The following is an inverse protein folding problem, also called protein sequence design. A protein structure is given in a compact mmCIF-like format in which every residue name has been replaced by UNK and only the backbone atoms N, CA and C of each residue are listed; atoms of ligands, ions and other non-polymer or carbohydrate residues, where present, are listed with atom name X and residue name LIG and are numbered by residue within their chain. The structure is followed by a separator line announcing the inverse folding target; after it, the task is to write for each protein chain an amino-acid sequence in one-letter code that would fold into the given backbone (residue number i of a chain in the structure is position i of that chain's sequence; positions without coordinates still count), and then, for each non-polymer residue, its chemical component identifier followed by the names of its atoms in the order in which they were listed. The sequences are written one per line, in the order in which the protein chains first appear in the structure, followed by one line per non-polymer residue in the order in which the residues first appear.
data_IF_154507668220
#
_entry.id   IF_154507668220
#
_cell.length_a   1.000
_cell.length_b   1.000
_cell.length_c   1.000
_cell.angle_alpha   90.00
_cell.angle_beta   90.00
_cell.angle_gamma   90.00
#
_symmetry.space_group_name_H-M   'P 1'
#
loop_
_entity.id
_entity.type
_entity.pdbx_description
1 polymer ?
#
# COMPACT_ATOMS: atom_id res chain seq x y z
N UNK A 1 -49.18 -25.52 -9.31
CA UNK A 1 -49.08 -25.16 -8.21
C UNK A 1 -47.60 -24.77 -7.67
N UNK A 2 -46.94 -23.88 -8.51
CA UNK A 2 -45.82 -23.99 -7.79
C UNK A 2 -45.20 -22.59 -6.70
N UNK A 3 -44.70 -23.18 -6.04
CA UNK A 3 -43.87 -22.51 -4.45
C UNK A 3 -42.65 -22.98 -5.20
N UNK A 4 -41.55 -21.95 -5.65
CA UNK A 4 -40.36 -22.40 -5.36
C UNK A 4 -39.85 -21.45 -4.33
N UNK A 5 -39.28 -21.62 -3.56
CA UNK A 5 -38.52 -21.37 -1.82
C UNK A 5 -37.91 -20.70 -2.53
N UNK A 6 -37.47 -19.31 -2.66
CA UNK A 6 -36.38 -18.18 -2.73
C UNK A 6 -35.31 -18.21 -1.97
N UNK A 7 -34.23 -19.01 -1.78
CA UNK A 7 -32.79 -18.74 -0.62
C UNK A 7 -32.25 -17.41 -0.82
N UNK A 8 -32.81 -16.60 -0.23
CA UNK A 8 -31.70 -15.01 -0.16
C UNK A 8 -30.49 -15.72 0.71
N UNK A 9 -29.28 -15.60 -0.45
CA UNK A 9 -28.17 -15.54 0.06
C UNK A 9 -27.71 -13.90 0.68
N UNK A 10 -28.24 -13.58 1.96
CA UNK A 10 -27.83 -12.52 2.14
C UNK A 10 -26.14 -12.41 2.82
N UNK A 11 -25.58 -12.06 1.92
CA UNK A 11 -24.02 -11.59 2.18
C UNK A 11 -24.21 -11.01 3.82
N UNK A 12 -23.90 -11.50 4.84
CA UNK A 12 -23.36 -10.77 6.36
C UNK A 12 -23.08 -9.54 5.95
N UNK A 13 -23.37 -8.28 6.09
CA UNK A 13 -22.82 -7.16 6.23
C UNK A 13 -21.62 -7.45 6.89
N UNK A 14 -20.10 -7.12 6.13
CA UNK A 14 -18.21 -7.24 7.15
C UNK A 14 -18.71 -5.86 7.95
N UNK A 15 -19.22 -6.26 9.23
CA UNK A 15 -18.85 -5.67 10.36
C UNK A 15 -18.02 -4.69 10.75
N UNK A 16 -18.11 -3.26 10.28
CA UNK A 16 -17.01 -2.39 10.51
C UNK A 16 -15.94 -2.23 11.59
N UNK A 17 -14.70 -2.73 11.25
CA UNK A 17 -13.92 -2.32 12.46
C UNK A 17 -13.55 -1.23 12.91
N UNK A 18 -13.55 -1.21 14.62
CA UNK A 18 -12.55 0.28 14.75
C UNK A 18 -11.16 0.34 14.66
N UNK A 19 -10.91 -0.41 15.27
CA UNK A 19 -9.30 -0.49 15.10
C UNK A 19 -8.62 -1.10 13.83
N UNK A 20 -7.98 -0.69 12.94
CA UNK A 20 -6.94 -1.30 11.80
C UNK A 20 -6.53 -2.25 12.42
N UNK A 21 -6.65 -3.59 11.35
CA UNK A 21 -5.91 -4.81 11.43
C UNK A 21 -4.66 -4.59 11.14
N UNK A 22 -3.98 -5.22 12.00
CA UNK A 22 -2.03 -4.91 12.72
C UNK A 22 -1.32 -5.03 11.25
N UNK A 23 -1.73 -6.04 11.02
CA UNK A 23 -1.08 -6.79 10.11
C UNK A 23 -0.82 -5.75 8.64
N UNK A 24 -2.20 -5.37 7.95
CA UNK A 24 -2.51 -4.70 7.10
C UNK A 24 -1.85 -3.12 7.61
N UNK A 25 -2.04 -2.38 8.64
CA UNK A 25 -1.02 -1.27 9.16
C UNK A 25 0.07 -1.43 8.82
N UNK A 26 0.69 -2.16 9.52
CA UNK A 26 1.74 -2.83 9.95
C UNK A 26 2.46 -2.48 8.36
N UNK A 27 2.29 -3.81 7.37
CA UNK A 27 2.40 -3.95 6.16
C UNK A 27 2.55 -2.70 5.09
N UNK A 28 1.51 -1.84 5.21
CA UNK A 28 2.08 -0.59 4.51
C UNK A 28 2.33 0.56 4.72
N UNK A 29 2.39 0.75 6.39
CA UNK A 29 3.27 1.57 6.65
C UNK A 29 4.40 1.72 7.07
N UNK A 30 4.95 0.31 7.46
CA UNK A 30 6.11 0.32 8.19
C UNK A 30 6.66 -0.78 7.27
N UNK A 31 6.58 -1.86 6.99
CA UNK A 31 7.59 -3.03 6.34
C UNK A 31 7.55 -2.76 4.77
N UNK A 32 7.31 -2.20 3.78
CA UNK A 32 7.44 -2.04 2.42
C UNK A 32 8.21 -0.76 2.56
N UNK A 33 7.96 0.09 3.27
CA UNK A 33 8.47 1.16 3.38
C UNK A 33 10.06 1.22 4.02
N UNK A 34 10.23 0.32 5.24
CA UNK A 34 11.33 0.14 6.00
C UNK A 34 12.36 -0.41 4.56
N UNK A 35 11.54 -1.30 4.19
CA UNK A 35 12.88 -2.68 3.16
C UNK A 35 12.69 -1.77 1.83
N UNK A 36 12.19 -0.79 1.52
CA UNK A 36 12.79 0.20 0.39
C UNK A 36 13.63 0.88 0.81
N UNK A 37 13.16 1.49 2.40
CA UNK A 37 14.43 2.47 2.69
C UNK A 37 15.70 1.97 2.81
N UNK A 38 16.23 0.34 3.24
CA UNK A 38 16.90 -0.04 2.91
C UNK A 38 17.83 -0.29 1.90
N UNK A 39 17.42 -0.39 0.82
CA UNK A 39 17.96 -0.44 -0.51
C UNK A 39 17.03 -0.31 -1.67
N UNK A 40 17.30 0.69 -2.05
CA UNK A 40 15.63 1.26 -2.84
C UNK A 40 15.89 0.59 -4.34
N UNK A 41 17.13 0.41 -4.61
CA UNK A 41 17.86 0.30 -5.64
C UNK A 41 17.24 -1.18 -6.27
N UNK A 42 17.81 -2.23 -4.91
CA UNK A 42 17.16 -3.93 -5.38
C UNK A 42 16.10 -3.96 -4.67
N UNK A 43 15.11 -2.96 -4.00
CA UNK A 43 13.74 -3.44 -3.95
C UNK A 43 13.01 -3.31 -5.39
N UNK A 44 13.33 -1.98 -5.72
CA UNK A 44 12.51 -2.03 -7.24
C UNK A 44 12.96 -3.47 -8.03
N UNK A 45 14.48 -3.60 -8.07
CA UNK A 45 14.77 -3.98 -9.19
C UNK A 45 14.08 -5.91 -8.81
N UNK A 46 13.90 -6.25 -7.79
CA UNK A 46 12.98 -7.71 -7.10
C UNK A 46 12.06 -7.91 -7.33
N UNK A 47 11.14 -6.25 -7.14
CA UNK A 47 9.63 -5.88 -7.27
C UNK A 47 9.82 -6.24 -8.79
N UNK A 48 9.98 -5.50 -9.49
CA UNK A 48 10.10 -5.91 -10.56
C UNK A 48 10.79 -6.93 -11.81
N UNK A 49 11.31 -7.89 -11.08
CA UNK A 49 11.47 -9.62 -11.92
C UNK A 49 10.95 -10.53 -11.20
N UNK A 50 10.87 -11.72 -12.32
CA UNK A 50 9.88 -12.88 -11.65
C UNK A 50 9.86 -13.33 -10.40
N UNK A 51 10.97 -12.60 -9.74
CA UNK A 51 10.73 -13.01 -8.10
C UNK A 51 9.99 -12.38 -6.81
N UNK A 52 9.18 -11.62 -7.72
CA UNK A 52 8.15 -10.84 -7.15
C UNK A 52 7.24 -11.08 -6.18
N UNK A 53 6.63 -12.28 -7.04
CA UNK A 53 5.76 -13.30 -5.96
C UNK A 53 6.01 -13.75 -4.61
N UNK A 54 7.93 -14.07 -4.68
CA UNK A 54 8.38 -14.77 -3.34
C UNK A 54 8.87 -13.55 -2.52
N UNK A 55 9.17 -12.56 -3.04
CA UNK A 55 9.39 -11.26 -2.06
C UNK A 55 8.64 -10.75 -1.51
N UNK A 56 7.12 -10.80 -2.07
CA UNK A 56 5.69 -10.17 -1.31
C UNK A 56 5.74 -11.09 -0.37
N UNK A 57 5.88 -12.19 -0.74
CA UNK A 57 5.29 -13.58 0.29
C UNK A 57 6.27 -13.13 1.88
N UNK A 58 7.46 -13.00 1.07
CA UNK A 58 8.24 -12.72 2.41
C UNK A 58 8.26 -11.56 2.82
N UNK A 59 7.75 -10.39 2.75
CA UNK A 59 7.60 -9.11 2.99
C UNK A 59 6.30 -9.18 3.79
N UNK A 60 5.14 -10.08 3.37
CA UNK A 60 3.98 -10.58 4.63
C UNK A 60 4.46 -11.56 5.75
N UNK A 61 5.31 -12.32 5.42
CA UNK A 61 5.71 -12.99 6.68
C UNK A 61 6.90 -12.24 7.64
N UNK A 62 7.99 -11.34 7.17
CA UNK A 62 8.32 -10.17 7.64
C UNK A 62 7.62 -9.60 8.91
N UNK A 63 6.40 -8.87 8.20
CA UNK A 63 5.07 -8.34 9.21
C UNK A 63 4.81 -9.06 9.69
N UNK A 64 4.28 -9.82 9.86
CA UNK A 64 4.06 -11.44 10.91
C UNK A 64 4.45 -11.49 11.58
N UNK A 65 5.97 -11.56 11.56
CA UNK A 65 7.21 -11.66 13.01
C UNK A 65 7.26 -10.61 13.53
N UNK A 66 7.29 -8.75 12.86
CA UNK A 66 7.12 -8.07 13.44
C UNK A 66 5.93 -7.54 14.20
N UNK A 67 4.80 -7.81 14.10
CA UNK A 67 3.65 -7.55 15.30
C UNK A 67 4.02 -9.10 16.17
N UNK A 68 4.28 -9.79 16.70
CA UNK A 68 4.37 -11.11 16.80
C UNK A 68 2.95 -12.16 16.67
N UNK A 69 2.13 -11.93 15.89
CA UNK A 69 1.02 -12.70 15.62
C UNK A 69 1.00 -13.37 14.11
N UNK A 70 0.19 -14.56 13.63
CA UNK A 70 0.02 -15.51 12.75
C UNK A 70 -0.26 -14.44 11.36
N UNK A 71 -0.26 -14.82 10.29
CA UNK A 71 -1.10 -14.06 9.15
C UNK A 71 -2.44 -14.54 8.77
N UNK A 72 -3.20 -14.89 10.13
CA UNK A 72 -4.32 -15.09 10.08
C UNK A 72 -5.91 -14.37 9.85
N UNK A 73 -5.61 -12.93 9.82
CA UNK A 73 -6.75 -11.89 9.46
C UNK A 73 -6.47 -10.73 8.41
N UNK A 74 -5.65 -11.80 7.12
CA UNK A 74 -5.84 -10.88 6.04
C UNK A 74 -5.19 -11.53 4.69
N UNK A 75 -6.42 -12.11 3.90
CA UNK A 75 -6.01 -12.40 2.30
C UNK A 75 -5.37 -12.05 1.92
N UNK A 76 -4.22 -12.70 1.56
CA UNK A 76 -2.63 -12.30 0.69
C UNK A 76 -3.11 -12.37 -0.59
N UNK A 77 -3.92 -13.51 -0.90
CA UNK A 77 -4.48 -13.45 -2.53
C UNK A 77 -5.05 -11.94 -2.69
N UNK A 78 -5.34 -10.70 -2.25
CA UNK A 78 -6.04 -9.97 -2.61
C UNK A 78 -5.27 -8.70 -3.26
N UNK A 79 -3.58 -9.09 -2.23
CA UNK A 79 -2.85 -8.30 -2.58
C UNK A 79 -2.49 -8.20 -4.04
N UNK A 80 -2.13 -7.16 -4.89
CA UNK A 80 -1.62 -7.33 -5.98
C UNK A 80 -0.60 -6.12 -6.18
N UNK A 81 -0.02 -6.27 -7.24
CA UNK A 81 1.43 -5.26 -7.32
C UNK A 81 1.78 -5.20 -9.08
N UNK A 82 1.59 -3.56 -9.08
CA UNK A 82 2.16 -3.28 -10.48
C UNK A 82 3.19 -2.16 -10.58
N UNK A 83 3.96 -2.82 -11.76
CA UNK A 83 5.12 -1.80 -11.70
C UNK A 83 5.25 -0.71 -12.85
N UNK A 84 5.72 0.36 -13.23
CA UNK A 84 5.60 1.03 -13.87
C UNK A 84 6.28 2.48 -14.30
N UNK A 85 5.50 3.69 -14.47
CA UNK A 85 6.14 4.86 -14.14
C UNK A 85 5.01 5.69 -14.12
N UNK A 86 5.58 6.59 -13.28
CA UNK A 86 4.34 7.83 -12.65
C UNK A 86 4.96 9.20 -13.26
N UNK A 87 4.96 9.43 -14.46
CA UNK A 87 5.65 10.40 -14.89
C UNK A 87 6.83 9.79 -15.47
N UNK A 88 8.32 10.52 -15.26
CA UNK A 88 9.57 9.83 -15.66
C UNK A 88 9.94 9.30 -14.27
N UNK A 89 8.85 9.06 -13.01
CA UNK A 89 9.75 8.60 -12.05
C UNK A 89 9.19 6.82 -12.68
N UNK A 90 10.14 5.62 -12.01
CA UNK A 90 9.76 4.53 -11.63
C UNK A 90 9.20 3.95 -10.62
N UNK A 91 7.76 3.53 -10.42
CA UNK A 91 6.90 3.09 -9.64
C UNK A 91 6.40 1.52 -9.54
N UNK A 92 6.09 1.41 -8.41
CA UNK A 92 5.44 0.33 -7.83
C UNK A 92 4.41 0.90 -7.04
N UNK A 93 2.73 0.04 -7.46
CA UNK A 93 1.97 0.32 -6.80
C UNK A 93 1.34 -1.21 -6.41
N UNK A 94 1.07 -1.14 -4.86
CA UNK A 94 0.46 -2.03 -4.39
C UNK A 94 -0.92 -1.99 -4.22
N UNK A 95 -1.72 -2.71 -4.54
CA UNK A 95 -3.29 -2.93 -3.93
C UNK A 95 -3.17 -3.74 -3.08
N UNK A 96 -3.87 -2.83 -1.84
CA UNK A 96 -4.08 -3.74 -0.59
C UNK A 96 -5.40 -4.77 -0.63
N UNK A 97 -5.40 -5.98 0.65
CA UNK A 97 -6.70 -6.14 0.79
C UNK A 97 -7.43 -5.16 0.97
N UNK A 98 -8.95 -4.96 0.95
CA UNK A 98 -9.91 -4.46 1.21
C UNK A 98 -10.12 -3.66 2.43
N UNK A 99 -10.10 -2.46 2.62
CA UNK A 99 -10.11 -1.93 4.36
C UNK A 99 -10.97 -2.16 4.90
N UNK A 100 -11.04 -2.29 6.52
CA UNK A 100 -12.02 -2.68 7.10
C UNK A 100 -12.41 -1.40 8.34
N UNK A 101 -11.22 -0.53 8.26
CA UNK A 101 -11.01 0.26 10.02
C UNK A 101 -10.14 1.45 9.12
N UNK A 102 -9.82 2.35 9.80
CA UNK A 102 -9.78 4.10 9.37
C UNK A 102 -7.93 3.56 9.67
N UNK A 103 -7.18 4.51 8.75
CA UNK A 103 -6.15 4.21 8.76
C UNK A 103 -5.28 2.68 7.75
N UNK A 104 -6.32 1.89 7.51
CA UNK A 104 -5.63 0.16 6.70
C UNK A 104 -5.26 0.95 5.21
N UNK A 105 -4.58 0.78 4.30
CA UNK A 105 -4.37 1.44 2.78
C UNK A 105 -5.75 0.68 2.15
N UNK A 106 -5.88 1.48 1.10
CA UNK A 106 -6.50 1.02 -0.07
C UNK A 106 -4.79 0.83 -1.10
N UNK A 107 -4.16 1.79 -1.23
CA UNK A 107 -3.12 1.66 -1.54
C UNK A 107 -2.02 1.97 -1.53
N UNK A 108 -0.24 1.80 -2.27
CA UNK A 108 0.61 2.36 -1.39
C UNK A 108 1.40 2.33 -2.71
N UNK A 109 1.90 3.66 -3.20
CA UNK A 109 2.85 3.66 -4.05
C UNK A 109 4.02 4.02 -3.79
N UNK A 110 5.45 3.32 -4.34
CA UNK A 110 6.91 3.69 -4.02
C UNK A 110 7.10 4.24 -5.62
N UNK A 111 7.81 5.16 -5.52
CA UNK A 111 8.50 6.56 -6.52
C UNK A 111 9.82 6.17 -6.47
N UNK A 112 10.72 6.04 -7.00
CA UNK A 112 11.97 6.13 -7.19
C UNK A 112 12.38 7.56 -7.83
N UNK A 113 12.91 8.35 -6.92
CA UNK A 113 12.75 10.05 -7.85
C UNK A 113 14.36 10.08 -8.12
N UNK A 114 15.05 9.52 -7.12
CA UNK A 114 16.43 9.77 -7.82
C UNK A 114 17.58 8.35 -7.93
N UNK A 115 18.51 8.56 -8.60
CA UNK A 115 19.52 7.14 -8.71
C UNK A 115 20.72 7.24 -8.67
N UNK A 116 21.60 6.73 -7.80
CA UNK A 116 23.52 7.23 -7.89
C UNK A 116 23.78 7.86 -9.24
N UNK A 117 24.43 8.49 -9.68
CA UNK A 117 25.32 8.42 -11.38
C UNK A 117 26.12 6.72 -10.57
N UNK A 118 26.77 6.58 -12.15
CA UNK A 118 27.80 5.44 -12.15
C UNK A 118 29.41 5.46 -11.62
N UNK A 119 29.67 7.17 -11.28
CA UNK A 119 30.74 7.62 -10.39
C UNK A 119 30.25 7.51 -9.10
N UNK A 120 29.15 7.41 -8.42
CA UNK A 120 28.87 8.15 -7.33
C UNK A 120 28.50 6.74 -6.05
N UNK A 121 28.92 5.35 -6.86
CA UNK A 121 29.04 4.41 -5.77
C UNK A 121 29.33 4.42 -4.55
N UNK A 122 29.25 4.46 -3.22
CA UNK A 122 29.50 4.64 -2.22
C UNK A 122 29.12 6.24 -1.47
N UNK A 123 28.87 6.98 -2.29
CA UNK A 123 28.53 8.09 -1.70
C UNK A 123 27.27 8.04 -1.20
N UNK A 124 27.14 8.98 0.08
CA UNK A 124 26.08 8.52 0.66
C UNK A 124 24.82 9.59 0.62
N UNK A 125 25.42 10.61 0.70
CA UNK A 125 24.35 11.71 -0.34
C UNK A 125 23.96 11.63 -2.03
N UNK A 126 24.97 10.91 -2.46
CA UNK A 126 23.73 9.82 -3.78
C UNK A 126 23.12 9.11 -3.76
N UNK A 127 22.58 8.62 -2.56
CA UNK A 127 22.19 7.65 -1.86
C UNK A 127 20.72 7.53 -3.11
N UNK A 128 19.88 6.62 -3.68
CA UNK A 128 18.68 6.44 -4.39
C UNK A 128 17.48 7.17 -3.27
N UNK A 129 16.87 7.84 -3.45
CA UNK A 129 15.88 8.60 -2.94
C UNK A 129 14.53 7.98 -3.52
N UNK A 130 13.33 7.80 -3.12
CA UNK A 130 12.00 7.24 -2.99
C UNK A 130 11.20 8.26 -2.04
N UNK A 131 9.84 8.42 -2.98
CA UNK A 131 8.73 8.71 -2.54
C UNK A 131 7.28 7.93 -1.90
N UNK A 132 6.97 7.81 -1.18
CA UNK A 132 5.99 6.94 -0.20
C UNK A 132 5.02 7.68 -0.12
N UNK A 133 3.79 7.13 -0.81
CA UNK A 133 2.56 7.27 -0.75
C UNK A 133 1.91 6.43 -0.20
N UNK A 134 0.47 6.50 1.03
CA UNK A 134 -0.65 5.67 0.86
C UNK A 134 -1.73 6.72 0.38
N UNK A 135 -2.86 5.63 -0.14
CA UNK A 135 -4.23 6.33 -0.07
C UNK A 135 -5.35 5.18 0.92
N UNK A 136 -5.37 6.35 2.09
CA UNK A 136 -6.17 5.00 3.32
C UNK A 136 -7.71 5.53 3.05
N UNK A 137 -8.54 4.16 4.00
CA UNK A 137 -9.26 4.30 4.32
C UNK A 137 -9.61 5.71 5.32
N UNK A 138 -11.06 6.13 5.28
CA UNK A 138 -10.80 7.38 6.31
C UNK A 138 -12.87 7.34 6.44
N UNK A 139 -13.37 7.58 7.74
CA UNK A 139 -14.67 8.00 7.40
C UNK A 139 -15.01 9.47 7.91
N UNK A 140 -15.88 10.09 7.44
CA UNK A 140 -16.88 10.95 7.74
C UNK A 140 -17.30 11.58 9.27
N UNK A 141 -17.38 12.35 9.99
CA UNK A 141 -18.10 12.48 11.15
C UNK A 141 -19.89 12.19 11.07
N UNK A 142 -20.31 12.11 9.83
CA UNK A 142 -21.65 11.52 9.51
C UNK A 142 -21.40 10.02 9.41
N UNK A 143 -19.92 9.62 9.43
CA UNK A 143 -20.03 7.99 9.24
C UNK A 143 -19.73 7.70 7.91
N UNK A 144 -20.19 8.76 6.38
CA UNK A 144 -19.45 8.24 5.35
C UNK A 144 -18.09 7.71 5.01
N UNK A 145 -18.38 7.07 4.20
CA UNK A 145 -16.65 6.77 3.90
C UNK A 145 -15.89 7.51 3.25
N UNK A 146 -14.77 8.13 3.31
CA UNK A 146 -13.75 8.51 2.21
C UNK A 146 -12.31 7.42 2.30
N UNK A 147 -11.43 8.61 1.59
CA UNK A 147 -10.15 7.94 1.51
C UNK A 147 -9.50 9.26 1.50
N UNK A 148 -8.34 9.20 2.11
CA UNK A 148 -7.33 9.73 3.02
C UNK A 148 -5.98 9.74 1.99
N UNK A 149 -5.39 11.04 1.50
CA UNK A 149 -4.05 10.75 0.65
C UNK A 149 -3.05 11.01 1.74
N UNK A 150 -1.88 10.17 2.03
CA UNK A 150 -1.10 10.95 2.69
C UNK A 150 0.72 10.22 2.22
N UNK A 151 1.58 10.99 2.75
CA UNK A 151 2.78 10.41 2.39
C UNK A 151 3.66 10.49 4.03
N UNK A 152 5.12 9.41 3.25
CA UNK A 152 5.85 9.37 4.45
C UNK A 152 6.88 10.05 3.92
N UNK A 153 6.98 11.20 4.44
CA UNK A 153 8.59 11.76 4.60
C UNK A 153 9.48 12.41 5.51
N UNK A 154 10.52 12.93 5.94
CA UNK A 154 11.12 12.97 6.55
C UNK A 154 10.87 12.68 8.04
N UNK A 155 10.32 11.10 8.13
CA UNK A 155 9.79 10.69 9.31
C UNK A 155 8.87 10.89 9.64
N UNK A 156 7.89 11.58 9.06
CA UNK A 156 6.61 12.24 9.48
C UNK A 156 5.47 11.66 8.42
N UNK A 157 4.12 11.24 8.82
CA UNK A 157 2.89 10.71 8.49
C UNK A 157 2.16 12.10 7.59
N UNK A 158 2.18 12.55 6.40
CA UNK A 158 1.65 13.51 5.95
C UNK A 158 0.35 13.65 5.36
N UNK A 159 -0.89 13.89 5.84
CA UNK A 159 -1.95 13.81 5.74
C UNK A 159 -2.78 15.02 4.51
N UNK A 160 -3.11 14.89 2.96
CA UNK A 160 -2.97 16.17 2.34
C UNK A 160 -4.70 16.23 2.01
N UNK A 161 -5.86 15.37 3.43
CA UNK A 161 -6.87 15.74 3.37
C UNK A 161 -7.81 14.66 2.29
N UNK A 162 -8.68 14.76 1.77
CA UNK A 162 -9.82 13.90 1.36
C UNK A 162 -9.48 13.79 -0.15
N UNK A 163 -9.69 12.47 -0.41
CA UNK A 163 -9.84 12.21 -1.87
C UNK A 163 -8.31 11.27 -2.14
N UNK A 164 -7.46 10.82 -3.12
CA UNK A 164 -9.33 10.70 -4.37
C UNK A 164 -10.18 9.16 -4.20
N UNK A 165 -10.49 8.89 -5.06
CA UNK A 165 -11.76 7.87 -5.02
C UNK A 165 -10.19 6.37 -5.40
N UNK A 166 -10.68 5.55 -4.70
CA UNK A 166 -9.96 4.09 -4.15
C UNK A 166 -9.88 3.16 -5.87
N UNK A 167 -9.67 4.29 -6.88
CA UNK A 167 -9.31 3.21 -7.82
C UNK A 167 -7.92 3.43 -8.04
N UNK A 168 -7.00 2.70 -8.97
CA UNK A 168 -5.87 2.76 -9.37
C UNK A 168 -5.42 3.86 -10.56
N UNK A 169 -6.12 4.66 -11.16
CA UNK A 169 -6.35 5.69 -12.07
C UNK A 169 -6.21 7.10 -11.06
N UNK A 170 -7.27 6.78 -10.34
CA UNK A 170 -7.19 8.23 -9.55
C UNK A 170 -6.04 8.23 -8.69
N UNK A 171 -5.71 6.78 -7.70
CA UNK A 171 -4.70 7.06 -7.13
C UNK A 171 -3.39 7.46 -7.78
N UNK A 172 -3.38 6.93 -8.81
CA UNK A 172 -1.69 7.44 -9.81
C UNK A 172 -2.05 8.88 -10.23
N UNK A 173 -3.17 9.29 -10.35
CA UNK A 173 -3.29 10.98 -11.07
C UNK A 173 -3.05 11.75 -9.46
N UNK A 174 -3.52 11.05 -8.05
CA UNK A 174 -3.06 12.32 -7.29
C UNK A 174 -1.91 11.91 -6.97
N UNK A 175 -0.98 11.03 -6.73
CA UNK A 175 0.32 11.26 -7.16
C UNK A 175 1.00 12.03 -8.01
N UNK A 176 0.65 11.72 -8.95
CA UNK A 176 1.19 12.79 -10.36
C UNK A 176 1.04 14.26 -9.89
N UNK A 177 0.05 14.36 -9.13
CA UNK A 177 0.36 15.81 -8.83
C UNK A 177 1.45 16.25 -7.88
N UNK A 178 1.35 15.48 -7.27
CA UNK A 178 1.87 15.64 -6.13
C UNK A 178 3.99 15.53 -6.20
N UNK A 179 4.47 15.06 -7.39
CA UNK A 179 5.56 15.13 -7.97
C UNK A 179 5.60 16.15 -8.93
#
# INVERSE_FOLDING_TARGET
MFRGAMFWNRKKARSVRTEPREHHYVFAHYTVREVCEQDPLQFFSIVGSPEQPKFLAWLWELTAKRIGAPVSEVNTAELSVTTGRVKDCPAIIFRMPPPEASAEAHFVAVLLTSSPEPGDAGNEASRAQFRYFTLEYGKNLDGSTRTVMCEWADGAHRNFGDGPAATTEDFIGAVERRI
#
